data_IF_994931432396
#
_entry.id   IF_994931432396
#
_cell.length_a   1.000
_cell.length_b   1.000
_cell.length_c   1.000
_cell.angle_alpha   90.00
_cell.angle_beta   90.00
_cell.angle_gamma   90.00
#
_symmetry.space_group_name_H-M   'P 1'
#
loop_
_entity.id
_entity.type
_entity.pdbx_description
1 polymer ?
#
# COMPACT_ATOMS: atom_id res chain seq x y z
N UNK A 1 7.63 -7.45 23.65
CA UNK A 1 7.70 -8.54 22.80
C UNK A 1 7.39 -8.54 21.64
N UNK A 2 7.47 -7.76 20.56
CA UNK A 2 6.60 -7.69 18.97
C UNK A 2 6.45 -9.23 18.10
N UNK A 3 4.84 -8.91 18.74
CA UNK A 3 4.55 -10.27 17.96
C UNK A 3 4.73 -10.06 16.58
N UNK A 4 5.34 -10.94 15.89
CA UNK A 4 5.81 -10.73 14.26
C UNK A 4 4.16 -10.86 13.75
N UNK A 5 3.73 -10.27 12.90
CA UNK A 5 2.36 -10.19 12.31
C UNK A 5 2.23 -11.50 11.76
N UNK A 6 1.13 -12.02 11.83
CA UNK A 6 1.06 -13.65 11.15
C UNK A 6 1.01 -13.50 9.54
N UNK A 7 1.54 -14.27 9.01
CA UNK A 7 1.75 -13.88 7.58
C UNK A 7 0.38 -14.24 6.74
N UNK A 8 -0.28 -15.00 7.27
CA UNK A 8 -1.87 -15.17 6.58
C UNK A 8 -2.52 -13.78 6.33
N UNK A 9 -2.46 -12.57 6.77
CA UNK A 9 -3.47 -11.40 7.67
C UNK A 9 -3.18 -10.85 5.86
N UNK A 10 -2.51 -10.86 4.94
CA UNK A 10 -2.72 -9.97 3.86
C UNK A 10 -3.10 -10.69 2.51
N UNK A 11 -3.19 -12.23 3.03
CA UNK A 11 -4.09 -13.24 1.72
C UNK A 11 -5.34 -13.38 2.56
N UNK A 12 -5.61 -13.12 3.38
CA UNK A 12 -7.24 -13.49 4.10
C UNK A 12 -8.36 -13.14 3.28
N UNK A 13 -9.20 -13.36 3.22
CA UNK A 13 -10.69 -13.45 2.53
C UNK A 13 -10.96 -12.06 2.75
N UNK A 14 -11.40 -10.85 2.57
CA UNK A 14 -12.31 -9.94 2.51
C UNK A 14 -13.43 -10.23 2.17
N UNK A 15 -14.39 -9.52 3.64
CA UNK A 15 -15.53 -9.17 3.38
C UNK A 15 -16.37 -8.53 2.64
N UNK A 16 -17.37 -8.27 2.23
CA UNK A 16 -17.91 -7.75 0.81
C UNK A 16 -18.38 -6.14 1.16
N UNK A 17 -18.24 -6.10 2.29
CA UNK A 17 -17.80 -4.56 2.88
C UNK A 17 -16.92 -3.86 3.17
N UNK A 18 -15.42 -4.34 2.81
CA UNK A 18 -14.33 -4.27 3.39
C UNK A 18 -13.15 -4.32 1.95
N UNK A 19 -12.42 -3.47 2.43
CA UNK A 19 -11.36 -2.93 0.96
C UNK A 19 -9.83 -3.02 2.21
N UNK A 20 -8.71 -3.46 1.43
CA UNK A 20 -7.41 -3.29 1.49
C UNK A 20 -7.04 -1.90 1.01
N UNK A 21 -6.40 -1.33 1.83
CA UNK A 21 -5.79 0.10 1.39
C UNK A 21 -4.27 -0.40 2.18
N UNK A 22 -3.07 0.34 0.89
CA UNK A 22 -1.39 0.25 1.41
C UNK A 22 -1.60 1.31 2.51
N UNK A 23 -0.61 0.95 3.48
CA UNK A 23 -0.03 2.45 4.39
C UNK A 23 1.15 2.85 3.77
N UNK A 24 2.18 3.64 2.94
CA UNK A 24 3.27 3.30 2.64
C UNK A 24 3.82 4.33 3.81
N UNK A 25 5.13 3.41 4.35
CA UNK A 25 5.78 4.25 5.16
C UNK A 25 7.04 5.30 4.18
N UNK A 26 7.06 6.75 4.70
CA UNK A 26 7.61 7.54 4.30
C UNK A 26 9.10 7.64 4.54
N UNK A 27 9.88 7.89 3.16
CA UNK A 27 11.51 7.90 3.41
C UNK A 27 12.40 8.93 2.71
N UNK A 28 13.21 9.41 3.01
CA UNK A 28 14.20 10.67 2.49
C UNK A 28 14.77 10.75 1.42
N UNK A 29 14.57 9.27 0.73
CA UNK A 29 15.36 8.55 -0.27
C UNK A 29 14.50 7.70 -1.44
N UNK A 30 14.81 8.06 -2.16
CA UNK A 30 14.36 6.83 -3.21
C UNK A 30 15.29 5.64 -3.16
N UNK A 31 16.54 5.63 -2.91
CA UNK A 31 17.17 4.57 -2.90
C UNK A 31 16.90 3.39 -1.27
N UNK A 32 16.10 4.06 -0.31
CA UNK A 32 15.09 2.84 0.40
C UNK A 32 14.68 2.29 -0.21
N UNK A 33 14.55 1.03 0.93
CA UNK A 33 13.62 -0.09 0.49
C UNK A 33 12.21 0.21 0.61
N UNK A 34 11.02 -0.30 -0.04
CA UNK A 34 9.38 0.06 0.07
C UNK A 34 9.23 -0.46 1.04
N UNK A 35 9.00 0.03 2.31
CA UNK A 35 8.11 -0.03 3.50
C UNK A 35 6.62 0.00 3.15
N UNK A 36 5.55 -0.97 3.77
CA UNK A 36 4.50 -0.48 4.44
C UNK A 36 3.38 -1.36 5.24
N UNK A 37 2.61 -1.00 5.18
CA UNK A 37 0.98 -1.69 6.08
C UNK A 37 0.03 -2.18 5.35
N UNK A 38 -0.04 -3.45 5.35
CA UNK A 38 -1.88 -2.87 5.14
C UNK A 38 -2.97 -3.17 5.57
N UNK A 39 -3.71 -2.41 5.66
CA UNK A 39 -4.66 -2.11 6.54
C UNK A 39 -6.17 -2.12 5.93
N UNK A 40 -7.08 -2.90 6.82
CA UNK A 40 -8.80 -3.36 6.34
C UNK A 40 -9.51 -2.05 6.52
N UNK A 41 -10.04 -1.76 5.69
CA UNK A 41 -11.08 -0.53 5.83
C UNK A 41 -12.87 -1.02 5.45
N UNK A 42 -13.40 -0.56 6.43
CA UNK A 42 -14.99 -0.99 6.35
C UNK A 42 -15.58 0.08 5.26
N UNK A 43 -16.14 -0.57 4.03
CA UNK A 43 -16.50 0.60 3.17
C UNK A 43 -18.50 0.77 3.80
N UNK A 44 -19.03 2.12 4.31
CA UNK A 44 -19.72 2.46 4.22
C UNK A 44 -20.82 2.66 3.42
N UNK A 45 -21.77 2.41 3.27
CA UNK A 45 -22.68 2.33 2.38
C UNK A 45 -23.66 3.33 2.40
N UNK A 46 -23.12 4.78 2.02
CA UNK A 46 -23.90 5.73 2.28
C UNK A 46 -23.39 6.59 0.78
N UNK A 47 -24.32 7.67 0.34
CA UNK A 47 -24.16 8.87 -0.68
C UNK A 47 -23.32 9.08 -0.91
N UNK A 48 -22.40 9.29 0.18
CA UNK A 48 -20.69 9.59 0.46
C UNK A 48 -19.89 8.70 1.24
N UNK A 49 -18.78 8.17 0.62
CA UNK A 49 -18.04 7.57 1.25
C UNK A 49 -17.34 7.74 2.71
N UNK A 50 -17.77 7.51 3.74
CA UNK A 50 -17.71 8.11 4.71
C UNK A 50 -17.47 7.11 5.89
N UNK A 51 -16.20 7.04 5.99
CA UNK A 51 -15.63 6.70 7.41
C UNK A 51 -15.56 6.75 8.30
N UNK A 52 -16.55 5.98 9.54
CA UNK A 52 -16.85 6.57 10.59
C UNK A 52 -15.72 5.37 11.81
N UNK A 53 -15.65 5.94 12.21
CA UNK A 53 -15.56 7.25 13.67
C UNK A 53 -14.64 7.48 13.74
N UNK A 54 -14.06 8.95 13.58
CA UNK A 54 -12.79 9.70 14.03
C UNK A 54 -12.95 11.01 12.85
N UNK A 55 -13.11 12.37 13.08
CA UNK A 55 -13.59 13.48 12.08
C UNK A 55 -12.89 14.05 11.08
N UNK A 56 -11.61 13.38 10.48
CA UNK A 56 -11.19 13.38 9.52
C UNK A 56 -11.11 12.69 8.26
N UNK A 57 -11.59 13.57 7.45
CA UNK A 57 -11.56 13.05 6.29
C UNK A 57 -10.20 12.62 5.62
N UNK A 58 -9.98 11.54 5.53
CA UNK A 58 -8.46 11.13 5.08
C UNK A 58 -8.97 10.92 3.48
N UNK A 59 -8.02 11.50 3.35
CA UNK A 59 -7.83 11.90 2.13
C UNK A 59 -6.69 10.65 1.27
N UNK A 60 -6.88 9.40 0.13
CA UNK A 60 -6.27 8.44 0.16
C UNK A 60 -5.87 8.93 -1.63
N UNK A 61 -4.39 8.64 -1.60
CA UNK A 61 -4.10 8.33 -3.52
C UNK A 61 -4.43 7.13 -4.29
N UNK A 62 -4.93 6.73 -5.22
CA UNK A 62 -5.14 5.42 -5.81
C UNK A 62 -3.96 5.32 -6.78
N UNK A 63 -3.95 3.95 -6.57
CA UNK A 63 -3.02 3.97 -8.39
C UNK A 63 -3.48 2.96 -9.19
N UNK A 64 -3.80 3.11 -10.41
CA UNK A 64 -4.05 2.37 -11.42
C UNK A 64 -2.84 1.89 -11.97
N UNK A 65 -2.66 0.44 -11.66
CA UNK A 65 -1.55 -0.30 -12.52
C UNK A 65 -2.00 -1.53 -13.73
N UNK A 66 -1.93 -1.85 -14.41
CA UNK A 66 -1.61 -2.56 -15.52
C UNK A 66 -0.73 -3.76 -15.24
N UNK A 67 -1.44 -4.86 -14.85
CA UNK A 67 -0.35 -6.52 -15.09
C UNK A 67 0.09 -6.75 -15.73
N UNK A 68 1.31 -6.59 -16.44
CA UNK A 68 2.20 -6.96 -17.16
C UNK A 68 3.14 -8.44 -17.16
N UNK A 69 3.62 -9.05 -17.72
CA UNK A 69 4.30 -10.34 -17.70
C UNK A 69 5.56 -9.90 -17.58
N UNK A 70 6.42 -9.89 -16.24
CA UNK A 70 7.37 -9.66 -16.23
C UNK A 70 8.46 -10.78 -15.66
N UNK A 71 9.64 -10.93 -15.84
CA UNK A 71 10.85 -12.11 -15.55
C UNK A 71 10.75 -11.84 -14.41
N UNK A 72 11.00 -13.33 -13.62
CA UNK A 72 11.27 -13.46 -12.15
C UNK A 72 12.69 -12.40 -11.35
N UNK A 73 13.30 -12.43 -12.68
CA UNK A 73 14.35 -11.75 -12.13
C UNK A 73 14.31 -9.71 -12.25
N UNK A 74 13.14 -9.80 -12.85
CA UNK A 74 12.78 -8.13 -12.85
C UNK A 74 11.86 -7.53 -11.65
N UNK A 75 11.50 -8.44 -11.06
CA UNK A 75 10.28 -8.24 -9.53
C UNK A 75 11.75 -7.19 -8.61
N UNK A 76 10.63 -6.44 -8.01
CA UNK A 76 11.50 -5.53 -7.02
C UNK A 76 11.32 -6.24 -5.45
N UNK A 77 11.67 -6.02 -4.87
CA UNK A 77 11.28 -6.51 -3.41
C UNK A 77 10.40 -5.14 -2.58
N UNK A 78 9.74 -5.49 -1.69
CA UNK A 78 8.86 -4.65 -1.28
C UNK A 78 8.96 -5.13 0.30
N UNK A 79 8.88 -4.67 1.27
CA UNK A 79 8.41 -5.15 2.49
C UNK A 79 6.89 -4.52 2.96
N UNK A 80 5.80 -5.89 3.29
CA UNK A 80 4.53 -5.15 3.67
C UNK A 80 3.88 -5.88 4.81
N UNK A 81 3.45 -5.41 5.72
CA UNK A 81 3.28 -6.34 7.13
C UNK A 81 4.52 -7.34 7.50
N UNK A 82 5.75 -6.86 7.92
CA UNK A 82 7.40 -7.64 8.17
C UNK A 82 7.19 -8.51 6.56
N UNK A 83 6.80 -8.96 6.17
CA UNK A 83 6.39 -9.81 5.18
C UNK A 83 7.06 -9.32 3.37
N UNK A 84 8.79 -9.93 2.61
CA UNK A 84 8.61 -9.46 1.63
C UNK A 84 8.02 -10.26 0.97
N UNK A 85 7.47 -9.41 -0.34
CA UNK A 85 6.50 -9.33 -1.36
C UNK A 85 6.92 -9.26 -2.90
N UNK A 86 7.23 -9.66 -3.86
CA UNK A 86 7.86 -9.25 -5.04
C UNK A 86 6.63 -8.41 -6.12
N UNK A 87 7.04 -7.41 -6.41
CA UNK A 87 6.13 -6.41 -7.16
C UNK A 87 6.73 -5.45 -8.39
N UNK A 88 5.99 -5.63 -9.17
CA UNK A 88 6.37 -4.79 -10.80
C UNK A 88 7.66 -3.37 -10.36
N UNK A 89 8.42 -3.26 -11.55
CA UNK A 89 9.72 -2.46 -11.57
C UNK A 89 8.65 -0.67 -11.17
N UNK A 90 7.56 -0.81 -12.49
CA UNK A 90 6.59 0.04 -12.40
C UNK A 90 5.93 0.65 -11.43
N UNK A 91 5.12 -0.53 -10.56
CA UNK A 91 4.59 -0.59 -9.10
C UNK A 91 5.45 0.10 -8.38
N UNK A 92 7.23 -0.20 -8.24
CA UNK A 92 8.04 0.44 -7.64
C UNK A 92 8.33 1.80 -7.07
N UNK A 93 8.47 1.89 -8.86
CA UNK A 93 9.31 3.32 -9.49
C UNK A 93 7.43 4.22 -8.60
N UNK A 94 6.37 3.72 -8.35
CA UNK A 94 5.31 4.89 -8.43
C UNK A 94 5.34 4.38 -6.62
N UNK A 95 5.62 3.79 -6.23
CA UNK A 95 5.52 3.44 -4.82
C UNK A 95 6.70 4.74 -4.37
N UNK A 96 7.78 4.42 -4.68
CA UNK A 96 8.69 5.18 -4.36
C UNK A 96 8.98 6.47 -4.24
N UNK A 97 7.97 7.00 -5.27
CA UNK A 97 7.36 8.35 -5.58
C UNK A 97 6.70 8.99 -4.55
N UNK A 98 5.52 8.36 -4.02
CA UNK A 98 4.50 8.69 -3.26
C UNK A 98 5.05 8.46 -1.86
N UNK A 99 6.08 7.94 -1.53
CA UNK A 99 7.09 7.73 -0.38
C UNK A 99 7.43 9.31 0.03
N UNK A 100 7.23 10.13 -0.64
CA UNK A 100 8.21 11.98 -1.02
C UNK A 100 6.60 12.82 0.04
N UNK A 101 6.78 13.58 1.17
CA UNK A 101 5.51 14.25 0.71
C UNK A 101 6.12 15.83 0.19
N UNK A 102 6.77 16.03 -0.43
CA UNK A 102 7.54 16.93 -1.05
C UNK A 102 6.45 17.10 -2.94
N UNK A 103 6.00 18.00 -3.33
CA UNK A 103 5.72 18.28 -4.84
C UNK A 103 7.07 17.77 -5.94
N UNK A 104 8.34 17.23 -5.77
CA UNK A 104 9.55 17.14 -6.39
C UNK A 104 8.81 15.34 -6.83
N UNK A 105 7.52 14.69 -5.80
CA UNK A 105 7.42 13.44 -6.17
C UNK A 105 6.13 13.59 -7.60
N UNK A 106 6.32 14.18 -8.16
CA UNK A 106 5.74 14.54 -9.19
C UNK A 106 6.79 14.86 -10.96
N UNK A 107 7.51 15.23 -10.21
CA UNK A 107 8.40 15.24 -11.37
C UNK A 107 9.38 14.29 -11.66
#
# INVERSE_FOLDING_TARGET
>A
MAVAPDRSSIYMLLQTWQTRTLRLHPAASLDKAIHGDVLTARLAHGQHLALSMDSELITFEAISYAWGTWGENELVPMVCDGVEVQIAPSLADALQRFRYGDRARYL
#
